data_IF_940344197268
#
_entry.id   IF_940344197268
#
_cell.length_a   1.000
_cell.length_b   1.000
_cell.length_c   1.000
_cell.angle_alpha   90.00
_cell.angle_beta   90.00
_cell.angle_gamma   90.00
#
_symmetry.space_group_name_H-M   'P 1'
#
loop_
_entity.id
_entity.type
_entity.pdbx_description
1 polymer ?
#
# COMPACT_ATOMS: atom_id res chain seq x y z
N UNK A 1 -14.40 14.43 0.04
CA UNK A 1 -13.20 13.90 0.82
C UNK A 1 -12.16 14.84 1.89
N UNK A 2 -11.96 13.97 3.15
CA UNK A 2 -11.69 14.83 3.75
C UNK A 2 -10.54 14.03 4.46
N UNK A 3 -8.76 14.60 4.96
CA UNK A 3 -7.89 13.27 5.47
C UNK A 3 -7.33 13.88 6.75
N UNK A 4 -7.86 12.82 7.65
CA UNK A 4 -8.24 12.92 9.13
C UNK A 4 -6.55 12.35 9.62
N UNK A 5 -5.72 13.21 10.32
CA UNK A 5 -4.44 12.96 11.02
C UNK A 5 -4.56 12.66 12.66
N UNK A 6 -3.97 11.73 13.19
CA UNK A 6 -4.09 11.95 14.74
C UNK A 6 -2.52 11.13 14.72
N UNK A 7 -1.76 12.26 15.98
CA UNK A 7 -0.59 12.36 15.97
C UNK A 7 -0.35 11.55 17.47
N UNK A 8 0.56 10.25 17.55
CA UNK A 8 0.45 9.49 19.07
C UNK A 8 1.99 9.60 19.63
N UNK A 9 2.31 9.95 20.76
CA UNK A 9 3.18 9.37 20.88
C UNK A 9 3.56 8.03 21.78
N UNK A 10 4.24 7.12 21.78
CA UNK A 10 4.18 5.74 22.26
C UNK A 10 5.56 5.89 22.83
N UNK A 11 5.66 5.40 24.23
CA UNK A 11 7.39 4.90 24.66
C UNK A 11 7.39 3.81 24.46
N UNK A 12 8.51 3.76 23.58
CA UNK A 12 9.20 2.51 22.92
C UNK A 12 10.19 1.35 23.78
N UNK A 13 10.31 0.27 23.64
CA UNK A 13 10.87 -0.53 24.17
C UNK A 13 11.93 -0.72 25.24
N UNK A 14 13.11 0.45 24.41
CA UNK A 14 14.40 0.81 25.21
C UNK A 14 14.35 2.05 25.04
N UNK A 15 13.79 2.77 25.96
CA UNK A 15 13.83 4.49 26.28
C UNK A 15 14.00 5.24 24.85
N UNK A 16 13.82 5.01 23.94
CA UNK A 16 13.20 5.65 22.66
C UNK A 16 11.89 5.97 22.43
N UNK A 17 11.67 7.36 22.09
CA UNK A 17 9.96 7.96 21.83
C UNK A 17 9.92 6.99 20.28
N UNK A 18 9.30 6.52 20.02
CA UNK A 18 7.83 6.34 18.90
C UNK A 18 7.10 7.17 18.36
N UNK A 19 6.83 7.38 17.70
CA UNK A 19 5.59 7.97 17.00
C UNK A 19 4.53 7.59 15.90
N UNK A 20 3.15 7.67 16.30
CA UNK A 20 2.43 6.92 15.57
C UNK A 20 1.15 8.01 15.02
N UNK A 21 1.52 7.67 13.48
CA UNK A 21 0.51 8.54 13.12
C UNK A 21 -0.62 7.83 12.49
N UNK A 22 -1.88 7.83 12.83
CA UNK A 22 -3.15 7.74 12.59
C UNK A 22 -3.29 8.32 11.57
N UNK A 23 -4.02 7.66 10.06
CA UNK A 23 -4.63 8.36 8.81
C UNK A 23 -5.56 7.66 8.48
N UNK A 24 -6.61 8.74 8.17
CA UNK A 24 -8.04 7.96 8.02
C UNK A 24 -8.38 9.25 6.50
N UNK A 25 -9.01 8.62 5.55
CA UNK A 25 -9.89 9.00 4.86
C UNK A 25 -11.65 9.49 4.79
N UNK A 26 -11.83 10.40 5.18
CA UNK A 26 -13.62 10.34 5.63
C UNK A 26 -13.77 11.07 4.14
N UNK A 27 -14.72 10.12 3.54
CA UNK A 27 -15.73 10.61 1.77
C UNK A 27 -17.18 10.33 2.36
N UNK A 28 -17.77 11.20 1.13
CA UNK A 28 -18.84 11.11 1.17
C UNK A 28 -19.32 10.17 0.98
N UNK A 29 -21.18 9.93 1.02
CA UNK A 29 -21.91 8.83 0.30
C UNK A 29 -21.53 8.77 -1.31
N UNK A 30 -21.40 9.54 -2.30
CA UNK A 30 -21.09 9.48 -3.50
C UNK A 30 -19.86 9.39 -4.05
N UNK A 31 -18.98 9.48 -2.93
CA UNK A 31 -17.31 9.22 -3.08
C UNK A 31 -17.22 7.96 -2.79
N UNK A 32 -17.31 7.03 -1.85
CA UNK A 32 -17.65 5.62 -1.35
C UNK A 32 -18.38 5.05 -2.74
N UNK A 33 -19.22 5.39 -3.22
CA UNK A 33 -20.35 4.43 -4.79
C UNK A 33 -19.16 4.70 -6.11
N UNK A 34 -18.57 5.53 -6.18
CA UNK A 34 -17.30 5.84 -7.59
C UNK A 34 -15.99 4.93 -6.95
N UNK A 35 -15.66 4.56 -5.48
CA UNK A 35 -14.61 3.87 -5.15
C UNK A 35 -15.37 2.30 -5.31
N UNK A 36 -16.13 2.00 -5.13
CA UNK A 36 -16.95 1.09 -5.02
C UNK A 36 -17.11 0.41 -6.62
N UNK A 37 -17.55 1.14 -7.07
CA UNK A 37 -17.76 1.38 -8.96
C UNK A 37 -16.38 0.94 -9.62
N UNK A 38 -15.91 1.40 -9.36
CA UNK A 38 -14.39 1.51 -10.11
C UNK A 38 -13.37 0.85 -9.16
N UNK A 39 -13.59 0.21 -8.21
CA UNK A 39 -12.66 -0.83 -7.66
C UNK A 39 -11.59 0.23 -6.99
N UNK A 40 -11.08 1.42 -6.47
CA UNK A 40 -10.13 2.13 -6.35
C UNK A 40 -9.87 1.50 -4.79
N UNK A 41 -10.38 0.76 -3.84
CA UNK A 41 -10.51 0.37 -2.95
C UNK A 41 -8.66 -0.65 -3.06
N UNK A 42 -8.62 -1.71 -4.03
CA UNK A 42 -7.85 -2.18 -4.18
C UNK A 42 -6.39 -1.36 -4.70
N UNK A 43 -7.01 -0.19 -5.29
CA UNK A 43 -5.66 0.53 -6.11
C UNK A 43 -4.50 1.15 -5.26
N UNK A 44 -3.17 1.28 -5.59
CA UNK A 44 -2.16 1.46 -4.55
C UNK A 44 -1.92 3.17 -4.64
N UNK A 45 -2.27 3.68 -3.47
CA UNK A 45 -2.02 4.66 -3.34
C UNK A 45 -0.64 5.82 -3.64
N UNK A 46 0.09 4.67 -2.92
CA UNK A 46 1.48 5.32 -3.04
C UNK A 46 2.65 3.29 -2.67
N UNK A 47 2.99 3.34 -4.19
CA UNK A 47 3.66 2.22 -3.96
C UNK A 47 5.01 2.47 -3.88
N UNK A 48 5.79 1.69 -2.94
CA UNK A 48 6.94 1.37 -2.80
C UNK A 48 8.27 0.78 -2.96
N UNK A 49 9.32 0.44 -2.82
CA UNK A 49 9.97 -1.12 -3.11
C UNK A 49 9.72 -1.83 -1.88
N UNK A 50 8.29 -2.87 -1.37
CA UNK A 50 8.46 -3.88 -0.68
C UNK A 50 9.29 -4.56 -0.55
N UNK A 51 10.67 -4.82 -1.88
CA UNK A 51 11.12 -6.25 -1.50
C UNK A 51 12.40 -6.28 -0.59
N UNK A 52 12.47 -5.05 -0.39
CA UNK A 52 13.75 -5.00 1.69
C UNK A 52 12.76 -6.09 2.47
N UNK A 53 11.61 -5.29 2.46
CA UNK A 53 10.68 -5.63 3.67
C UNK A 53 10.20 -7.25 3.46
N UNK A 54 9.84 -7.52 1.89
CA UNK A 54 9.47 -8.96 2.16
C UNK A 54 10.65 -10.14 2.12
N UNK A 55 11.71 -9.74 1.80
CA UNK A 55 12.93 -10.77 2.03
C UNK A 55 13.14 -10.28 3.55
N UNK A 56 12.95 -9.56 4.27
CA UNK A 56 13.16 -9.60 5.47
C UNK A 56 12.24 -10.13 6.39
N UNK A 57 10.90 -10.39 6.07
CA UNK A 57 9.53 -11.41 6.23
C UNK A 57 9.84 -12.25 6.25
N UNK A 58 10.32 -12.76 4.79
CA UNK A 58 10.49 -14.47 4.79
C UNK A 58 11.67 -14.81 5.79
N UNK A 59 12.94 -14.62 5.87
CA UNK A 59 14.13 -14.12 6.86
C UNK A 59 13.45 -15.10 8.06
N UNK A 60 12.64 -13.84 8.18
CA UNK A 60 12.30 -13.66 10.10
C UNK A 60 11.33 -15.00 10.00
N UNK A 61 9.81 -15.44 9.25
CA UNK A 61 9.27 -16.49 9.07
C UNK A 61 10.05 -17.83 8.85
N UNK A 62 10.97 -17.62 8.21
CA UNK A 62 11.89 -18.97 8.03
C UNK A 62 12.47 -19.42 9.20
N UNK A 63 12.92 -18.08 10.05
CA UNK A 63 13.81 -18.73 11.45
C UNK A 63 12.49 -19.29 12.40
N UNK A 64 11.50 -18.56 12.71
CA UNK A 64 10.64 -18.82 13.58
C UNK A 64 10.24 -20.50 13.24
N UNK A 65 9.98 -20.72 11.80
CA UNK A 65 8.98 -21.99 11.61
C UNK A 65 10.51 -22.61 12.07
N UNK A 66 11.41 -22.60 11.60
CA UNK A 66 12.48 -23.32 12.06
C UNK A 66 12.54 -23.50 13.40
N UNK A 67 13.09 -22.91 14.42
CA UNK A 67 12.49 -22.83 15.53
C UNK A 67 11.72 -23.42 16.34
N UNK A 68 10.76 -23.45 15.76
CA UNK A 68 9.18 -24.28 16.22
C UNK A 68 9.55 -25.55 15.87
N UNK A 69 9.81 -25.95 14.55
CA UNK A 69 10.25 -27.20 13.98
C UNK A 69 10.98 -27.95 14.84
N UNK A 70 12.22 -27.36 15.05
CA UNK A 70 13.03 -28.06 16.33
C UNK A 70 12.70 -28.19 17.55
N UNK A 71 12.08 -27.33 18.32
CA UNK A 71 11.52 -27.80 19.55
C UNK A 71 10.07 -28.57 19.57
N UNK A 72 9.77 -29.24 18.25
CA UNK A 72 9.00 -30.01 18.46
C UNK A 72 9.50 -31.18 17.62
N UNK A 73 10.18 -31.52 17.11
CA UNK A 73 11.07 -32.62 16.91
C UNK A 73 10.73 -33.66 17.23
N UNK A 74 10.12 -34.05 18.21
CA UNK A 74 10.09 -35.35 19.00
C UNK A 74 8.37 -35.54 19.07
N UNK A 75 7.49 -34.49 18.32
CA UNK A 75 5.99 -34.57 17.93
C UNK A 75 5.67 -35.15 16.79
N UNK A 76 6.40 -35.75 15.93
CA UNK A 76 6.18 -36.21 14.50
C UNK A 76 5.86 -35.20 13.33
N UNK A 77 5.56 -35.80 12.66
CA UNK A 77 5.18 -35.16 11.22
C UNK A 77 4.22 -33.53 11.53
N UNK A 78 3.41 -33.47 12.41
CA UNK A 78 2.29 -32.55 12.96
C UNK A 78 3.36 -31.43 13.08
N UNK A 79 4.85 -31.53 13.59
CA UNK A 79 5.99 -30.47 14.28
C UNK A 79 6.06 -29.79 13.07
N UNK A 80 6.76 -30.20 11.82
CA UNK A 80 6.77 -29.54 10.67
C UNK A 80 5.30 -28.92 9.95
N UNK A 81 3.78 -29.01 10.52
CA UNK A 81 2.84 -28.66 9.91
C UNK A 81 2.82 -27.10 10.62
N UNK A 82 3.30 -27.50 12.41
CA UNK A 82 3.00 -26.06 13.09
C UNK A 82 4.22 -25.29 13.01
N UNK A 83 5.40 -25.83 12.42
CA UNK A 83 6.14 -24.71 12.35
C UNK A 83 6.20 -24.35 10.93
N UNK A 84 5.58 -24.70 10.37
CA UNK A 84 5.46 -24.08 8.65
C UNK A 84 3.95 -23.17 9.03
N UNK A 85 3.15 -23.09 9.88
CA UNK A 85 2.16 -22.29 10.03
C UNK A 85 2.69 -21.16 10.85
N UNK A 86 3.16 -21.53 11.99
CA UNK A 86 3.71 -20.36 12.75
C UNK A 86 5.02 -19.57 11.89
N UNK A 87 5.48 -19.98 10.95
CA UNK A 87 6.40 -19.49 10.47
C UNK A 87 5.97 -18.36 9.01
N UNK A 88 4.80 -18.72 8.91
CA UNK A 88 3.67 -18.18 7.61
C UNK A 88 2.71 -16.65 8.47
N UNK A 89 2.38 -17.43 9.46
CA UNK A 89 1.67 -16.28 10.50
C UNK A 89 2.64 -14.97 10.91
N UNK A 90 3.58 -15.35 10.88
CA UNK A 90 4.81 -14.01 11.64
C UNK A 90 5.26 -13.61 10.73
N UNK A 91 5.51 -14.06 9.20
CA UNK A 91 5.96 -13.34 7.82
C UNK A 91 4.99 -12.74 7.74
N UNK A 92 3.64 -13.53 7.67
CA UNK A 92 2.61 -12.20 7.08
C UNK A 92 2.25 -11.05 8.31
N UNK A 93 2.63 -11.26 9.63
CA UNK A 93 2.49 -10.52 10.44
C UNK A 93 3.27 -9.33 10.74
N UNK A 94 4.81 -9.27 9.91
CA UNK A 94 5.81 -8.80 9.60
C UNK A 94 5.05 -7.81 8.29
N UNK A 95 4.76 -8.78 7.27
CA UNK A 95 4.46 -8.02 6.10
C UNK A 95 3.22 -6.67 6.50
N UNK A 96 2.68 -7.29 6.99
CA UNK A 96 1.75 -6.80 7.39
C UNK A 96 1.73 -5.24 8.09
N UNK A 97 2.07 -5.41 8.94
CA UNK A 97 2.78 -4.08 10.00
C UNK A 97 3.72 -3.53 9.34
N UNK A 98 5.01 -3.65 8.51
CA UNK A 98 6.16 -3.59 7.83
C UNK A 98 6.18 -2.56 6.78
N UNK A 99 4.97 -3.11 5.73
CA UNK A 99 4.59 -2.67 4.72
C UNK A 99 4.54 -1.35 4.35
N UNK A 100 5.01 -0.58 2.94
CA UNK A 100 5.22 0.70 3.04
C UNK A 100 4.07 0.91 2.11
N UNK A 101 3.84 -0.31 1.22
CA UNK A 101 2.78 0.49 0.30
C UNK A 101 1.54 0.61 1.04
N UNK A 102 0.70 1.85 0.55
CA UNK A 102 -0.34 2.11 1.09
C UNK A 102 -1.81 2.00 -0.06
N UNK A 103 -2.49 1.19 0.42
CA UNK A 103 -3.64 0.97 -0.52
C UNK A 103 -4.81 1.84 -0.38
N UNK A 104 -5.80 2.11 -0.66
CA UNK A 104 -6.84 3.01 -0.62
C UNK A 104 -8.03 2.78 0.60
N UNK A 105 -8.21 1.43 0.71
CA UNK A 105 -8.67 0.47 1.75
C UNK A 105 -8.29 0.93 2.58
N UNK A 106 -6.44 0.96 2.91
CA UNK A 106 -6.46 0.91 4.67
C UNK A 106 -6.25 2.18 4.98
N UNK A 107 -6.97 3.36 3.76
CA UNK A 107 -7.11 4.48 4.61
C UNK A 107 -8.73 4.51 4.69
N UNK A 108 -9.63 3.70 3.78
CA UNK A 108 -11.09 3.87 4.78
C UNK A 108 -11.30 3.54 5.46
N UNK A 109 -10.37 2.53 6.31
CA UNK A 109 -10.96 1.84 7.32
C UNK A 109 -9.68 2.66 8.53
N UNK A 110 -8.90 3.57 8.48
CA UNK A 110 -7.81 4.06 9.04
C UNK A 110 -6.58 3.07 9.41
N UNK A 111 -5.50 3.73 9.17
CA UNK A 111 -4.14 2.76 8.97
C UNK A 111 -3.37 3.82 10.41
N UNK A 112 -2.07 3.01 10.95
CA UNK A 112 -1.41 3.49 12.10
C UNK A 112 -0.22 3.40 11.57
N UNK A 113 0.93 4.08 11.13
CA UNK A 113 1.72 4.45 10.56
C UNK A 113 2.90 4.62 11.54
N UNK A 114 3.78 3.48 11.92
CA UNK A 114 4.79 4.01 12.98
C UNK A 114 6.17 4.77 12.58
N UNK A 115 6.45 5.62 13.17
CA UNK A 115 7.68 6.53 12.83
C UNK A 115 8.65 6.93 14.28
N UNK A 116 10.03 6.79 13.42
CA UNK A 116 11.23 6.45 14.27
C UNK A 116 11.60 7.94 14.67
N UNK A 117 11.41 9.07 14.02
CA UNK A 117 10.86 10.21 14.19
C UNK A 117 10.05 11.42 13.95
N UNK A 118 10.50 12.55 14.40
CA UNK A 118 9.11 13.76 14.31
C UNK A 118 9.28 14.01 12.61
N UNK A 119 10.38 14.21 12.00
CA UNK A 119 10.51 14.69 10.98
C UNK A 119 10.26 13.34 9.71
N UNK A 120 10.15 12.04 10.40
CA UNK A 120 9.64 10.85 9.64
C UNK A 120 7.76 11.49 9.38
N UNK A 121 7.42 11.85 10.73
CA UNK A 121 6.26 11.74 11.05
C UNK A 121 5.53 12.70 10.19
N UNK A 122 6.30 14.38 10.21
CA UNK A 122 6.00 15.42 9.35
C UNK A 122 6.13 15.22 8.00
N UNK A 123 7.06 14.09 7.21
CA UNK A 123 7.36 13.87 5.99
C UNK A 123 6.09 12.65 5.55
N UNK A 124 5.73 11.71 6.46
CA UNK A 124 4.84 10.93 6.27
C UNK A 124 3.65 11.35 6.11
N UNK A 125 3.31 12.79 7.09
CA UNK A 125 1.98 13.36 6.44
C UNK A 125 1.54 13.69 5.62
N UNK A 126 2.72 14.68 5.12
CA UNK A 126 3.17 15.76 3.78
C UNK A 126 3.26 14.83 2.66
N UNK A 127 3.40 13.65 2.42
CA UNK A 127 3.22 12.26 1.67
C UNK A 127 2.12 12.30 1.98
N UNK A 128 1.56 11.34 2.48
CA UNK A 128 -0.01 11.28 2.64
C UNK A 128 -1.15 12.11 1.93
N UNK A 129 -0.85 13.79 2.32
CA UNK A 129 -1.54 14.94 1.81
C UNK A 129 -1.30 15.14 0.39
N UNK A 130 -0.06 14.66 -0.31
CA UNK A 130 0.10 14.91 -1.73
C UNK A 130 -0.61 13.49 -2.33
N UNK A 131 -0.56 12.65 -1.87
CA UNK A 131 -0.82 11.43 -2.33
C UNK A 131 -2.31 11.47 -2.29
N UNK A 132 -2.87 11.60 -1.49
CA UNK A 132 -4.40 11.90 -1.59
C UNK A 132 -5.10 13.44 -2.19
N UNK A 133 -4.14 13.69 -2.36
CA UNK A 133 -3.94 15.53 -3.32
C UNK A 133 -4.73 14.38 -4.99
N UNK A 134 -3.62 14.33 -5.60
CA UNK A 134 -3.37 13.25 -6.91
C UNK A 134 -4.94 12.50 -6.85
N UNK A 135 -4.95 11.53 -5.76
CA UNK A 135 -6.24 10.49 -5.70
C UNK A 135 -7.36 11.37 -5.69
N UNK A 136 -7.73 12.17 -5.03
CA UNK A 136 -8.91 13.02 -5.45
C UNK A 136 -8.99 13.79 -7.01
N UNK A 137 -8.19 14.32 -7.94
CA UNK A 137 -8.20 14.44 -8.46
C UNK A 137 -8.79 13.40 -10.15
N UNK A 138 -7.91 12.33 -9.76
CA UNK A 138 -8.22 10.64 -9.85
C UNK A 138 -10.00 10.59 -9.96
N UNK A 139 -10.20 10.65 -8.75
CA UNK A 139 -11.90 10.54 -8.58
C UNK A 139 -12.63 11.91 -9.19
N UNK A 140 -12.09 13.06 -9.10
CA UNK A 140 -13.25 14.01 -10.09
C UNK A 140 -13.04 13.54 -11.56
N UNK A 141 -12.07 12.83 -11.91
CA UNK A 141 -12.24 12.58 -13.36
C UNK A 141 -12.50 11.51 -13.39
N UNK A 142 -12.60 10.46 -12.35
CA UNK A 142 -13.32 8.93 -12.69
C UNK A 142 -15.20 9.27 -12.87
N UNK A 143 -15.61 10.79 -12.34
CA UNK A 143 -16.52 10.66 -12.52
C UNK A 143 -17.50 11.10 -14.03
N UNK A 144 -16.26 11.28 -14.94
CA UNK A 144 -16.46 11.46 -15.98
C UNK A 144 -16.25 10.06 -16.71
N UNK A 145 -15.45 9.37 -16.68
CA UNK A 145 -15.18 8.29 -17.42
C UNK A 145 -15.88 7.11 -18.25
N UNK A 146 -17.07 7.23 -17.69
CA UNK A 146 -18.30 6.66 -18.71
C UNK A 146 -18.93 7.68 -19.92
N UNK A 147 -18.26 8.93 -19.99
CA UNK A 147 -18.49 9.55 -20.89
C UNK A 147 -18.03 9.22 -22.43
N UNK A 148 -18.65 9.51 -23.69
CA UNK A 148 -18.11 9.17 -24.83
C UNK A 148 -17.03 10.50 -25.33
N UNK A 149 -15.71 10.59 -25.01
CA UNK A 149 -15.01 11.78 -25.61
C UNK A 149 -14.75 11.41 -26.78
N UNK A 150 -14.96 12.19 -27.87
CA UNK A 150 -14.59 12.08 -29.38
C UNK A 150 -13.74 12.95 -29.45
N UNK A 151 -11.98 12.31 -29.62
CA UNK A 151 -10.91 13.01 -30.13
C UNK A 151 -10.89 12.72 -31.88
N UNK A 152 -10.83 13.84 -32.54
CA UNK A 152 -10.19 13.70 -34.09
C UNK A 152 -9.30 13.48 -34.67
N UNK A 153 -8.83 12.81 -34.57
CA UNK A 153 -7.27 12.41 -35.20
C UNK A 153 -7.09 12.98 -36.52
N UNK A 154 -6.12 14.25 -36.35
CA UNK A 154 -6.47 15.13 -37.97
C UNK A 154 -5.02 13.77 -38.52
N UNK A 155 -5.78 13.50 -40.28
CA UNK A 155 -4.89 12.75 -41.04
C UNK A 155 -3.57 13.65 -40.62
N UNK A 156 -2.34 12.51 -40.60
CA UNK A 156 -0.98 13.27 -40.60
C UNK A 156 -0.79 13.18 -42.18
N UNK A 157 0.38 14.14 -43.15
CA UNK A 157 0.54 14.35 -44.12
C UNK A 157 1.57 13.14 -44.40
N UNK A 158 1.63 12.86 -45.17
CA UNK A 158 1.61 11.23 -46.20
C UNK A 158 3.08 10.94 -45.94
N UNK A 159 3.87 11.51 -45.74
CA UNK A 159 5.79 11.65 -45.38
C UNK A 159 5.60 11.30 -43.97
N UNK A 160 5.23 11.91 -43.29
CA UNK A 160 4.76 11.77 -41.80
C UNK A 160 4.37 10.35 -41.15
N UNK A 161 3.31 10.12 -42.01
CA UNK A 161 2.60 8.70 -41.59
C UNK A 161 3.45 7.86 -42.36
N UNK A 162 4.07 7.89 -43.43
CA UNK A 162 4.99 6.64 -44.00
C UNK A 162 6.16 6.29 -42.95
N UNK A 163 6.80 7.37 -42.51
CA UNK A 163 7.89 7.37 -41.09
C UNK A 163 7.31 6.49 -40.01
N UNK A 164 6.19 6.79 -39.24
CA UNK A 164 5.82 6.73 -38.48
C UNK A 164 5.23 5.33 -38.05
N UNK A 165 4.86 4.68 -39.83
CA UNK A 165 4.32 3.40 -40.17
C UNK A 165 5.82 2.44 -39.92
N UNK A 166 6.89 2.98 -40.53
CA UNK A 166 8.18 2.64 -40.88
C UNK A 166 8.74 1.91 -39.49
N UNK A 167 8.51 2.78 -38.04
CA UNK A 167 9.11 3.22 -37.33
C UNK A 167 8.14 2.32 -36.15
N UNK A 168 7.00 1.71 -36.37
CA UNK A 168 6.02 1.39 -35.52
C UNK A 168 5.84 -0.36 -36.00
N UNK A 169 6.89 -0.68 -37.20
CA UNK A 169 6.81 -2.35 -37.63
C UNK A 169 8.19 -2.62 -37.04
#
# INVERSE_FOLDING_TARGET
>A
MELLFKREQTTGKVNRVNFKLWGKLELDESELALISRYRFDESILIGEDDSDVRRKAIKRGVIVGFAIALVTIFTGPLAVLFGCGAGFAVGYWYLNEKRETIFVKDLLHGRHFTCDSVIELARKEAWLEGACGVFRQVMESAKHWDGVERHTIEPLPKEQAKELILRAA
#
